data_IF_026591978161
#
_entry.id   IF_026591978161
#
_cell.length_a   1.000
_cell.length_b   1.000
_cell.length_c   1.000
_cell.angle_alpha   90.00
_cell.angle_beta   90.00
_cell.angle_gamma   90.00
#
_symmetry.space_group_name_H-M   'P 1'
#
loop_
_entity.id
_entity.type
_entity.pdbx_description
1 polymer ?
#
# COMPACT_ATOMS: atom_id res chain seq x y z
N UNK A 1 -3.56 -17.18 -6.34
CA UNK A 1 -2.50 -16.16 -5.62
C UNK A 1 -0.94 -16.62 -6.36
N UNK A 2 -0.52 -15.38 -7.13
CA UNK A 2 0.73 -16.19 -7.74
C UNK A 2 2.00 -15.61 -6.91
N UNK A 3 3.16 -16.10 -7.07
CA UNK A 3 4.69 -15.66 -6.85
C UNK A 3 4.77 -13.90 -6.78
N UNK A 4 4.09 -13.56 -8.44
CA UNK A 4 4.19 -12.11 -8.57
C UNK A 4 3.53 -11.08 -7.77
N UNK A 5 1.98 -11.86 -7.51
CA UNK A 5 1.61 -11.15 -6.46
C UNK A 5 2.55 -11.22 -5.10
N UNK A 6 2.68 -11.71 -4.59
CA UNK A 6 3.58 -12.14 -3.35
C UNK A 6 4.91 -10.61 -3.33
N UNK A 7 5.36 -10.64 -4.39
CA UNK A 7 6.30 -10.11 -4.79
C UNK A 7 6.42 -8.44 -4.60
N UNK A 8 4.99 -8.23 -5.76
CA UNK A 8 4.75 -6.76 -5.70
C UNK A 8 4.43 -6.39 -4.63
N UNK A 9 3.34 -7.00 -3.57
CA UNK A 9 3.11 -6.68 -2.30
C UNK A 9 4.33 -6.34 -1.20
N UNK A 10 5.19 -7.01 -1.31
CA UNK A 10 6.32 -7.25 -0.74
C UNK A 10 7.17 -5.62 -0.95
N UNK A 11 7.17 -5.45 -2.17
CA UNK A 11 7.69 -3.97 -2.63
C UNK A 11 6.76 -2.91 -2.33
N UNK A 12 5.55 -3.04 -1.88
CA UNK A 12 4.91 -2.11 -1.72
C UNK A 12 5.08 -1.88 -0.26
N UNK A 13 4.96 -3.31 0.78
CA UNK A 13 5.25 -2.96 2.23
C UNK A 13 7.04 -2.45 2.18
N UNK A 14 7.78 -2.71 1.63
CA UNK A 14 9.16 -2.46 1.63
C UNK A 14 9.00 -0.81 1.84
N UNK A 15 8.38 -0.43 0.88
CA UNK A 15 7.83 1.02 -0.14
C UNK A 15 7.34 2.15 1.22
N UNK A 16 6.59 1.39 2.13
CA UNK A 16 6.42 2.29 3.62
C UNK A 16 6.73 2.29 4.70
N UNK A 17 7.18 1.11 4.65
CA UNK A 17 7.84 -0.02 6.21
C UNK A 17 9.08 0.16 6.21
N UNK A 18 10.25 -0.25 5.22
CA UNK A 18 11.50 -1.20 4.45
C UNK A 18 10.86 -2.73 4.22
N UNK A 19 12.15 -3.26 3.58
CA UNK A 19 12.65 -4.57 3.77
C UNK A 19 12.11 -5.73 5.02
N UNK A 20 12.70 -5.17 5.93
CA UNK A 20 12.40 -5.80 7.38
C UNK A 20 10.63 -6.28 7.81
N UNK A 21 9.91 -4.96 7.39
CA UNK A 21 8.21 -5.51 7.29
C UNK A 21 7.83 -6.26 6.36
N UNK A 22 8.81 -5.97 5.33
CA UNK A 22 8.19 -6.56 3.86
C UNK A 22 8.81 -8.71 3.66
N UNK A 23 9.20 -8.84 4.66
CA UNK A 23 9.72 -10.24 5.09
C UNK A 23 8.57 -10.63 5.82
N UNK A 24 7.91 -9.53 6.88
CA UNK A 24 7.48 -9.99 8.06
C UNK A 24 5.64 -10.34 8.44
N UNK A 25 5.10 -9.46 7.08
CA UNK A 25 3.87 -8.66 6.96
C UNK A 25 3.47 -10.46 5.88
N UNK A 26 2.38 -10.76 6.33
CA UNK A 26 1.58 -12.37 6.10
C UNK A 26 0.54 -12.10 4.51
N UNK A 27 0.89 -12.44 3.79
CA UNK A 27 -0.13 -11.96 2.19
C UNK A 27 -1.37 -12.55 2.66
N UNK A 28 -2.01 -12.16 2.74
CA UNK A 28 -3.78 -12.39 3.37
C UNK A 28 -4.16 -11.27 3.31
N UNK A 29 -5.94 -11.81 3.22
CA UNK A 29 -7.00 -10.45 3.38
C UNK A 29 -6.92 -9.22 4.13
N UNK A 30 -6.64 -9.47 5.46
CA UNK A 30 -6.23 -7.99 6.93
C UNK A 30 -5.02 -7.56 6.22
N UNK A 31 -3.97 -7.94 5.65
CA UNK A 31 -2.70 -6.85 5.50
C UNK A 31 -3.04 -6.39 3.70
N UNK A 32 -3.11 -7.15 3.00
CA UNK A 32 -3.83 -6.60 1.58
C UNK A 32 -4.82 -5.60 2.06
N UNK A 33 -5.52 -5.54 2.70
CA UNK A 33 -6.38 -4.46 3.03
C UNK A 33 -5.81 -3.34 3.68
N UNK A 34 -5.14 -3.48 4.87
CA UNK A 34 -4.32 -1.99 5.63
C UNK A 34 -3.55 -1.83 4.45
N UNK A 35 -2.32 -2.51 3.66
CA UNK A 35 -1.66 -1.86 2.53
C UNK A 35 -2.36 -1.16 1.39
N UNK A 36 -3.67 -1.50 1.13
CA UNK A 36 -4.22 -0.59 0.03
C UNK A 36 -4.96 0.46 0.83
N UNK A 37 -5.71 0.89 2.15
CA UNK A 37 -5.90 2.03 2.91
C UNK A 37 -4.81 2.72 2.88
N UNK A 38 -3.49 2.40 3.59
CA UNK A 38 -2.51 3.30 3.21
C UNK A 38 -1.97 3.70 1.63
N UNK A 39 -1.72 2.74 0.88
CA UNK A 39 -1.73 3.72 -0.70
C UNK A 39 -2.46 4.33 -0.78
N UNK A 40 -3.71 4.33 -0.99
CA UNK A 40 -5.23 5.14 -0.92
C UNK A 40 -4.31 6.57 -0.05
N UNK A 41 -4.59 6.68 1.13
CA UNK A 41 -4.23 7.59 2.05
C UNK A 41 -2.72 8.06 1.47
N UNK A 42 -2.16 7.72 1.16
CA UNK A 42 -0.60 8.43 0.18
C UNK A 42 -1.17 8.75 -1.07
N UNK A 43 -1.65 8.16 -1.96
CA UNK A 43 -2.35 8.35 -3.37
C UNK A 43 -3.56 10.39 -3.08
N UNK A 44 -4.63 10.19 -2.30
CA UNK A 44 -4.95 11.59 -1.62
C UNK A 44 -4.48 12.61 -1.26
N UNK A 45 -3.19 12.37 -0.68
CA UNK A 45 -2.58 13.10 0.30
C UNK A 45 -1.40 13.85 -1.04
N UNK A 46 -1.44 13.27 -1.75
CA UNK A 46 -0.16 13.59 -2.65
C UNK A 46 -1.07 14.27 -3.33
N UNK A 47 -2.06 13.80 -4.03
CA UNK A 47 -3.02 14.60 -5.13
C UNK A 47 -3.68 15.74 -4.17
N UNK A 48 -4.20 15.88 -3.29
CA UNK A 48 -3.96 17.45 -2.33
C UNK A 48 -2.85 18.14 -2.47
N UNK A 49 -2.05 18.14 -2.74
CA UNK A 49 -0.69 18.74 -3.00
C UNK A 49 -0.69 18.73 -4.64
N UNK A 50 -0.82 17.79 -5.32
CA UNK A 50 -0.71 17.68 -6.71
C UNK A 50 -2.06 18.47 -7.96
N UNK A 51 -2.97 18.21 -7.23
CA UNK A 51 -4.38 19.49 -8.11
C UNK A 51 -4.87 17.98 -9.47
N UNK A 52 -4.22 16.88 -8.90
CA UNK A 52 -4.68 15.82 -10.55
C UNK A 52 -5.96 14.99 -10.02
N UNK A 53 -7.42 14.62 -10.64
CA UNK A 53 -8.33 14.09 -10.29
C UNK A 53 -7.79 12.69 -10.59
N UNK A 54 -8.90 11.55 -9.49
CA UNK A 54 -8.56 10.54 -9.82
C UNK A 54 -9.96 10.05 -9.13
N UNK A 55 -11.08 8.52 -9.63
CA UNK A 55 -12.34 8.72 -9.00
C UNK A 55 -12.03 8.18 -7.69
N UNK A 56 -13.07 9.07 -6.82
CA UNK A 56 -13.37 9.31 -5.42
C UNK A 56 -14.27 7.71 -6.00
N UNK A 57 -13.74 6.81 -5.18
CA UNK A 57 -14.81 5.54 -4.22
C UNK A 57 -14.56 4.89 -3.19
N UNK A 58 -14.80 5.50 -2.18
CA UNK A 58 -14.43 4.84 -1.16
C UNK A 58 -16.17 4.64 0.04
N UNK A 59 -16.34 3.23 -0.21
CA UNK A 59 -17.58 2.65 0.44
C UNK A 59 -17.32 1.17 0.63
N UNK A 60 -16.77 0.52 -0.21
CA UNK A 60 -16.60 -0.91 0.07
C UNK A 60 -14.98 -1.14 0.16
N UNK A 61 -14.84 -2.35 1.45
CA UNK A 61 -13.83 -2.68 1.29
C UNK A 61 -13.26 -3.24 -0.33
N UNK A 62 -12.63 -3.43 -0.69
CA UNK A 62 -12.10 -3.68 -2.22
C UNK A 62 -11.93 -5.20 -1.99
N UNK A 63 -12.91 -5.99 -2.44
CA UNK A 63 -12.70 -7.31 -2.69
C UNK A 63 -11.30 -7.65 -2.30
N UNK A 64 -10.63 -8.70 -2.37
CA UNK A 64 -9.33 -9.10 -2.34
C UNK A 64 -8.22 -9.19 -3.70
N UNK A 65 -9.26 -9.93 -5.25
CA UNK A 65 -8.75 -9.68 -6.14
C UNK A 65 -8.28 -8.28 -6.48
N UNK A 66 -9.26 -7.28 -6.32
CA UNK A 66 -9.15 -6.27 -6.63
C UNK A 66 -8.33 -5.53 -6.11
N UNK A 67 -7.85 -5.46 -4.67
CA UNK A 67 -7.12 -4.79 -4.13
C UNK A 67 -5.48 -5.03 -3.98
N UNK A 68 -5.40 -6.45 -4.61
CA UNK A 68 -3.97 -7.40 -5.26
C UNK A 68 -4.06 -6.27 -6.21
N UNK A 69 -5.09 -6.47 -7.15
CA UNK A 69 -4.47 -5.76 -8.38
C UNK A 69 -4.45 -4.21 -8.91
N UNK A 70 -4.77 -3.55 -7.62
CA UNK A 70 -4.41 -1.97 -7.64
C UNK A 70 -2.59 -1.94 -7.00
N UNK A 71 -2.66 -2.61 -6.21
CA UNK A 71 -1.42 -3.59 -5.47
C UNK A 71 -0.11 -3.65 -6.53
N UNK A 72 -0.25 -4.21 -7.64
CA UNK A 72 0.25 -4.78 -8.51
C UNK A 72 0.96 -3.63 -9.83
N UNK A 73 -0.45 -2.49 -9.57
CA UNK A 73 -0.26 -1.25 -10.67
C UNK A 73 0.75 -0.15 -10.01
N UNK A 74 0.56 -0.08 -8.69
CA UNK A 74 1.27 0.87 -7.96
C UNK A 74 2.90 0.11 -7.77
N UNK A 75 2.86 -0.95 -7.61
CA UNK A 75 4.28 -1.70 -7.55
C UNK A 75 5.05 -1.69 -8.95
N UNK A 76 4.50 -1.44 -10.26
CA UNK A 76 5.10 -1.37 -11.53
C UNK A 76 4.89 0.00 -11.86
N UNK A 77 4.28 0.82 -11.06
CA UNK A 77 4.74 2.43 -10.84
C UNK A 77 6.17 2.66 -10.12
N UNK A 78 5.75 2.39 -9.25
CA UNK A 78 7.38 2.65 -8.23
C UNK A 78 8.61 1.80 -8.95
N UNK A 79 8.53 1.14 -9.99
CA UNK A 79 9.63 0.24 -10.60
C UNK A 79 10.07 0.96 -11.69
N UNK A 80 8.90 1.20 -12.89
CA UNK A 80 9.19 2.11 -13.75
C UNK A 80 8.74 3.74 -13.99
N UNK A 81 8.26 3.87 -12.96
CA UNK A 81 7.68 5.75 -13.50
C UNK A 81 8.35 6.75 -12.17
N UNK A 82 8.25 8.08 -12.76
CA UNK A 82 8.66 9.06 -11.53
C UNK A 82 7.74 8.93 -10.11
N UNK A 83 8.45 8.50 -9.18
CA UNK A 83 8.16 8.49 -8.27
C UNK A 83 7.72 9.99 -7.13
N UNK A 84 7.12 10.58 -8.02
CA UNK A 84 6.83 12.06 -7.76
C UNK A 84 5.79 11.78 -6.60
N UNK A 85 4.10 11.27 -7.45
CA UNK A 85 2.94 11.17 -6.95
C UNK A 85 2.77 10.34 -5.15
N UNK A 86 3.59 9.30 -4.71
CA UNK A 86 3.79 9.09 -3.54
C UNK A 86 4.59 8.89 -2.51
N UNK A 87 5.73 9.88 -3.30
CA UNK A 87 6.92 9.87 -2.28
C UNK A 87 6.79 11.02 -1.66
N UNK A 88 5.98 12.12 -1.50
CA UNK A 88 5.46 13.49 -0.89
C UNK A 88 5.03 13.11 0.16
N UNK A 89 3.93 12.12 0.46
CA UNK A 89 3.13 11.87 1.64
C UNK A 89 3.14 10.38 2.72
N UNK A 90 4.73 9.42 1.82
CA UNK A 90 4.99 8.85 2.14
C UNK A 90 5.25 8.60 3.61
N UNK A 91 6.00 9.44 4.32
CA UNK A 91 6.65 9.37 5.96
C UNK A 91 5.19 9.67 6.46
N UNK A 92 4.24 10.51 5.86
CA UNK A 92 3.27 10.60 7.09
C UNK A 92 2.20 9.80 7.07
N UNK A 93 1.80 8.94 5.82
CA UNK A 93 0.93 7.44 5.73
C UNK A 93 1.76 6.39 6.46
N UNK A 94 2.86 6.11 6.36
CA UNK A 94 3.88 5.19 7.07
C UNK A 94 3.93 5.32 8.54
N UNK A 95 4.17 6.41 9.24
CA UNK A 95 3.45 6.78 10.51
C UNK A 95 2.19 6.90 11.19
N UNK A 96 1.14 6.76 9.98
CA UNK A 96 -0.15 6.83 10.70
C UNK A 96 -0.48 5.43 10.72
N UNK A 97 0.06 4.51 9.53
CA UNK A 97 -0.54 3.38 9.72
C UNK A 97 0.58 2.24 10.70
N UNK A 98 1.40 2.57 11.04
CA UNK A 98 2.67 2.05 11.49
C UNK A 98 2.08 0.75 12.92
N UNK A 99 0.91 1.34 13.82
CA UNK A 99 0.47 0.57 14.84
C UNK A 99 0.24 -0.64 14.03
N UNK A 100 -0.76 -0.34 13.33
CA UNK A 100 -1.22 -1.53 12.95
C UNK A 100 -0.73 -2.24 11.90
N UNK A 101 0.45 -1.95 11.16
CA UNK A 101 1.19 -2.74 10.49
C UNK A 101 2.21 -3.86 11.72
N UNK A 102 2.41 -2.92 12.91
CA UNK A 102 2.97 -3.67 13.85
C UNK A 102 1.85 -4.56 14.93
N UNK A 103 1.33 -4.32 14.47
CA UNK A 103 -0.10 -5.69 15.15
C UNK A 103 -0.14 -6.91 14.44
N UNK A 104 -0.32 -6.25 13.00
CA UNK A 104 -0.16 -7.50 11.88
C UNK A 104 1.69 -8.51 11.66
N UNK A 105 2.24 -7.79 12.15
CA UNK A 105 3.49 -8.64 12.34
C UNK A 105 3.51 -9.37 13.23
N UNK A 106 2.96 -8.53 14.71
CA UNK A 106 3.29 -9.45 15.84
C UNK A 106 1.98 -10.76 15.94
N UNK A 107 0.94 -10.56 14.74
CA UNK A 107 -0.13 -11.75 15.06
C UNK A 107 -1.21 -11.41 16.10
N UNK A 108 -1.52 -9.99 16.01
CA UNK A 108 -2.12 -9.24 17.36
C UNK A 108 -3.64 -8.70 16.59
N UNK A 109 -3.92 -9.49 15.07
CA UNK A 109 -4.64 -8.63 14.64
C UNK A 109 -5.64 -9.62 13.24
#
# INVERSE_FOLDING_TARGET
MNIEDANDFKRVVSFFWGESNAELVPLNEQSVSAVMEALEAAGVCSEAMDLVPRPHNPIVKPAFSYAIKQIKRIAKELTFGSSGTYMNCRNMVALKYRTRISEIVNGLY
#
